data_IF_858072628050
#
_entry.id   IF_858072628050
#
_cell.length_a   1.000
_cell.length_b   1.000
_cell.length_c   1.000
_cell.angle_alpha   90.00
_cell.angle_beta   90.00
_cell.angle_gamma   90.00
#
_symmetry.space_group_name_H-M   'P 1'
#
loop_
_entity.id
_entity.type
_entity.pdbx_description
1 polymer ?
#
# COMPACT_ATOMS: atom_id res chain seq x y z
N UNK A 1 14.15 -30.79 14.22
CA UNK A 1 13.50 -30.48 13.17
C UNK A 1 13.77 -28.90 12.91
N UNK A 2 14.40 -28.14 12.58
CA UNK A 2 14.24 -26.79 11.92
C UNK A 2 13.07 -26.50 11.29
N UNK A 3 12.08 -25.95 11.73
CA UNK A 3 10.74 -25.51 11.19
C UNK A 3 10.99 -24.52 10.68
N UNK A 4 11.70 -24.21 8.90
CA UNK A 4 11.70 -23.06 8.64
C UNK A 4 10.20 -22.45 8.38
N UNK A 5 9.98 -21.07 8.90
CA UNK A 5 8.78 -20.56 8.86
C UNK A 5 8.66 -19.68 7.47
N UNK A 6 7.81 -20.24 6.34
CA UNK A 6 7.99 -19.51 5.13
C UNK A 6 7.51 -17.99 5.52
N UNK A 7 7.99 -17.09 4.24
CA UNK A 7 7.73 -15.61 3.87
C UNK A 7 7.55 -15.21 2.66
N UNK A 8 6.56 -14.80 2.21
CA UNK A 8 6.38 -14.01 1.14
C UNK A 8 6.86 -12.66 1.03
N UNK A 9 8.18 -12.52 0.07
CA UNK A 9 8.35 -11.29 -0.34
C UNK A 9 7.75 -10.75 -1.30
N UNK A 10 7.32 -9.90 -1.44
CA UNK A 10 6.77 -8.59 -2.77
C UNK A 10 7.59 -7.65 -3.06
N UNK A 11 8.57 -7.99 -4.11
CA UNK A 11 9.61 -6.65 -4.31
C UNK A 11 9.44 -5.46 -5.51
N UNK A 12 8.43 -5.84 -5.85
CA UNK A 12 7.63 -4.82 -6.73
C UNK A 12 6.64 -4.37 -7.09
N UNK A 13 6.26 -3.90 -7.84
CA UNK A 13 4.40 -3.40 -8.22
C UNK A 13 3.86 -2.52 -7.13
N UNK A 14 2.37 -2.80 -6.99
CA UNK A 14 1.59 -2.01 -5.93
C UNK A 14 0.58 -2.46 -6.05
N UNK A 15 -0.75 -2.22 -5.74
CA UNK A 15 -2.02 -2.19 -5.24
C UNK A 15 -2.80 -2.86 -6.95
N UNK A 16 -2.12 -1.90 -8.19
CA UNK A 16 -2.90 -2.63 -9.36
C UNK A 16 -2.64 -4.24 -9.55
N UNK A 17 -1.43 -4.77 -8.59
CA UNK A 17 -0.95 -5.90 -9.12
C UNK A 17 -1.59 -7.51 -8.33
N UNK A 18 -3.28 -7.06 -8.67
CA UNK A 18 -3.45 -8.05 -7.81
C UNK A 18 -3.72 -9.45 -8.55
N UNK A 19 -3.84 -10.61 -7.22
CA UNK A 19 -4.04 -11.93 -7.74
C UNK A 19 -4.76 -12.62 -7.33
N UNK A 20 -5.45 -13.88 -7.44
CA UNK A 20 -6.65 -14.36 -6.81
C UNK A 20 -5.37 -15.48 -6.73
N UNK A 21 -5.57 -15.77 -4.89
CA UNK A 21 -5.54 -17.00 -4.39
C UNK A 21 -6.30 -17.96 -3.98
N UNK A 22 -6.50 -19.42 -4.54
CA UNK A 22 -7.69 -20.13 -3.92
C UNK A 22 -6.92 -21.75 -2.60
N UNK A 23 -7.16 -21.82 -1.83
CA UNK A 23 -6.96 -22.93 -0.74
C UNK A 23 -7.60 -23.47 -0.44
N UNK A 24 -8.38 -24.51 -0.15
CA UNK A 24 -9.12 -25.56 0.60
C UNK A 24 -10.44 -24.95 0.26
N UNK A 25 -11.33 -24.55 -0.65
CA UNK A 25 -12.21 -23.77 -0.31
C UNK A 25 -12.22 -22.65 -0.69
N UNK A 26 -11.51 -21.79 -0.24
CA UNK A 26 -11.35 -20.58 0.26
C UNK A 26 -10.99 -20.02 -1.56
N UNK A 27 -11.43 -18.74 -1.62
CA UNK A 27 -10.38 -17.80 -2.19
C UNK A 27 -10.50 -16.43 -2.07
N UNK A 28 -9.31 -15.85 -2.11
CA UNK A 28 -9.12 -14.28 -1.93
C UNK A 28 -8.25 -13.56 -3.14
N UNK A 29 -8.92 -12.22 -3.21
CA UNK A 29 -7.77 -11.43 -4.23
C UNK A 29 -6.67 -10.23 -3.54
N UNK A 30 -5.58 -10.92 -3.60
CA UNK A 30 -4.46 -9.95 -3.12
C UNK A 30 -4.01 -8.83 -3.61
N UNK A 31 -3.80 -7.77 -3.10
CA UNK A 31 -3.34 -6.85 -3.76
C UNK A 31 -2.13 -6.27 -3.25
N UNK A 32 -2.50 -6.47 -1.73
CA UNK A 32 -1.10 -5.58 -0.87
C UNK A 32 -0.50 -7.56 -0.15
N UNK A 33 -1.18 -7.86 0.94
CA UNK A 33 -0.94 -9.51 0.82
C UNK A 33 -0.35 -10.51 -0.15
N UNK A 34 0.50 -11.22 0.19
CA UNK A 34 1.22 -12.04 -0.69
C UNK A 34 0.35 -13.33 -0.82
N UNK A 35 0.57 -14.80 -1.67
CA UNK A 35 -0.13 -15.53 -2.13
C UNK A 35 -0.55 -16.59 -0.92
N UNK A 36 0.69 -16.54 0.16
CA UNK A 36 0.43 -17.16 1.47
C UNK A 36 -0.66 -16.99 2.49
N UNK A 37 -1.40 -15.80 2.17
CA UNK A 37 -1.97 -15.22 3.10
C UNK A 37 -3.39 -15.90 3.40
N UNK A 38 -3.83 -17.20 2.91
CA UNK A 38 -4.78 -17.66 2.95
C UNK A 38 -3.93 -19.16 3.97
N UNK A 39 -2.91 -19.12 3.96
CA UNK A 39 -2.32 -20.11 5.09
C UNK A 39 -1.49 -19.53 6.21
N UNK A 40 -1.89 -18.51 6.74
CA UNK A 40 -1.34 -17.57 7.57
C UNK A 40 0.37 -17.19 7.41
N UNK A 41 0.66 -17.37 6.18
CA UNK A 41 2.26 -16.90 5.89
C UNK A 41 2.05 -15.42 5.76
N UNK A 42 3.27 -15.04 6.67
CA UNK A 42 3.50 -13.48 6.68
C UNK A 42 3.98 -13.25 5.27
N UNK A 43 4.20 -11.50 5.01
CA UNK A 43 3.93 -11.40 3.70
C UNK A 43 5.16 -9.83 4.29
N UNK A 44 6.03 -9.83 3.50
CA UNK A 44 6.99 -8.53 3.46
C UNK A 44 6.85 -7.61 2.19
N UNK A 45 6.68 -6.37 2.49
CA UNK A 45 6.79 -5.15 1.24
C UNK A 45 8.48 -4.89 1.07
N UNK A 46 9.35 -4.77 -0.33
CA UNK A 46 9.97 -4.36 -0.48
C UNK A 46 10.60 -3.18 -0.85
N UNK A 47 11.25 -2.57 -0.48
CA UNK A 47 11.89 -1.06 -0.83
C UNK A 47 10.96 -0.43 -2.22
N UNK A 48 11.16 -1.21 -3.26
CA UNK A 48 10.52 -1.15 -4.33
C UNK A 48 8.98 -1.51 -4.75
N UNK A 49 8.30 -1.35 -3.56
CA UNK A 49 6.48 -1.68 -3.65
C UNK A 49 5.95 -0.42 -3.47
N UNK A 50 5.06 0.23 -4.32
CA UNK A 50 4.62 1.03 -4.15
C UNK A 50 2.90 0.30 -2.96
N UNK A 51 3.08 1.14 -1.64
CA UNK A 51 1.96 0.64 -0.70
C UNK A 51 1.02 2.22 -1.14
N UNK A 52 -0.75 1.29 -1.19
CA UNK A 52 -1.48 2.60 -0.73
C UNK A 52 -2.13 1.70 0.46
N UNK A 53 -2.00 2.53 2.00
CA UNK A 53 -2.57 2.71 3.14
C UNK A 53 -4.42 2.01 2.84
N UNK A 54 -5.02 2.83 2.26
CA UNK A 54 -6.24 2.71 2.39
C UNK A 54 -6.91 1.18 1.75
N UNK A 55 -5.75 1.01 0.45
CA UNK A 55 -6.14 -0.07 -0.06
C UNK A 55 -5.56 -1.63 0.95
N UNK A 56 -4.78 -1.26 1.72
CA UNK A 56 -3.89 -2.39 2.69
C UNK A 56 -5.12 -2.62 3.84
N UNK A 57 -5.56 -0.91 4.16
CA UNK A 57 -6.84 -1.35 5.23
C UNK A 57 -7.76 -1.80 4.91
N UNK A 58 -8.63 -1.48 3.33
CA UNK A 58 -9.87 -2.39 2.82
C UNK A 58 -9.10 -4.12 2.81
N UNK A 59 -7.89 -4.09 2.05
CA UNK A 59 -8.06 -6.05 1.68
C UNK A 59 -8.02 -6.36 3.56
N UNK A 60 -7.19 -5.40 4.68
CA UNK A 60 -7.39 -6.26 6.06
C UNK A 60 -8.76 -6.69 6.66
N UNK A 61 -9.93 -5.40 6.18
CA UNK A 61 -10.99 -5.49 6.85
C UNK A 61 -11.93 -6.90 5.95
N UNK A 62 -11.68 -7.15 4.68
CA UNK A 62 -12.06 -7.97 3.89
C UNK A 62 -11.63 -9.44 4.40
N UNK A 63 -10.32 -9.62 4.55
CA UNK A 63 -9.98 -10.98 5.21
C UNK A 63 -10.32 -11.29 6.65
N UNK A 64 -10.60 -10.20 7.34
CA UNK A 64 -11.21 -10.38 8.62
C UNK A 64 -12.56 -10.57 8.56
N UNK A 65 -13.33 -10.26 7.43
CA UNK A 65 -14.88 -10.58 7.21
C UNK A 65 -15.05 -12.12 6.54
N UNK A 66 -14.25 -12.15 6.24
CA UNK A 66 -14.13 -13.14 5.56
C UNK A 66 -13.61 -14.93 6.43
N UNK A 67 -13.25 -14.41 7.59
CA UNK A 67 -12.77 -15.34 8.70
C UNK A 67 -11.09 -15.87 8.56
N UNK A 68 -10.40 -14.95 7.82
CA UNK A 68 -9.33 -15.17 7.84
C UNK A 68 -8.33 -15.03 9.16
N UNK A 69 -7.59 -15.90 9.74
CA UNK A 69 -6.64 -15.31 9.85
C UNK A 69 -5.90 -13.94 9.81
N UNK A 70 -5.57 -13.12 9.54
CA UNK A 70 -4.70 -12.19 8.79
C UNK A 70 -2.95 -12.10 8.83
N UNK A 71 -2.67 -12.74 8.17
CA UNK A 71 -0.84 -13.31 8.68
C UNK A 71 0.06 -11.63 8.93
N UNK A 72 0.84 -11.56 9.25
CA UNK A 72 1.74 -10.09 9.74
C UNK A 72 2.12 -9.77 8.18
N UNK A 73 2.11 -8.35 8.38
CA UNK A 73 2.44 -7.53 6.94
C UNK A 73 3.70 -6.67 7.28
N UNK A 74 4.78 -6.80 6.84
CA UNK A 74 5.97 -6.31 7.04
C UNK A 74 6.14 -5.35 6.04
N UNK A 75 6.68 -4.13 6.18
CA UNK A 75 6.73 -3.04 5.19
C UNK A 75 7.96 -2.37 5.28
N UNK A 76 8.76 -2.24 4.39
CA UNK A 76 9.96 -1.52 3.95
C UNK A 76 9.79 -0.35 4.44
N UNK A 77 10.70 0.22 5.21
CA UNK A 77 10.03 2.26 5.65
C UNK A 77 10.24 2.86 4.81
N UNK A 78 10.76 2.39 2.98
CA UNK A 78 11.17 3.12 2.19
C UNK A 78 10.69 2.69 1.04
N UNK A 79 9.34 2.12 1.44
CA UNK A 79 8.42 2.10 0.01
C UNK A 79 7.78 3.18 -0.31
N UNK A 80 7.35 3.54 -1.20
CA UNK A 80 6.64 5.17 -1.76
C UNK A 80 5.25 4.55 -1.84
N UNK A 81 4.62 5.69 -0.74
CA UNK A 81 3.22 5.51 -0.50
C UNK A 81 2.61 6.24 -1.51
N UNK A 82 1.39 5.58 -1.82
CA UNK A 82 0.40 6.19 -2.78
C UNK A 82 -0.84 7.08 -2.18
N UNK A 83 -0.82 8.37 -2.04
CA UNK A 83 -1.79 9.28 -1.48
C UNK A 83 -3.28 9.24 -2.40
N UNK A 84 -4.26 9.47 -1.72
CA UNK A 84 -5.82 9.56 -2.34
C UNK A 84 -5.40 10.54 -3.72
N UNK A 85 -4.61 11.93 -3.28
CA UNK A 85 -4.30 12.71 -4.33
C UNK A 85 -3.53 11.68 -5.59
N UNK A 86 -2.66 10.99 -5.26
CA UNK A 86 -2.37 10.65 -7.07
C UNK A 86 -3.45 9.27 -7.29
N UNK A 87 -4.30 8.32 -6.83
CA UNK A 87 -5.48 8.18 -7.43
C UNK A 87 -6.15 9.24 -8.12
N UNK A 88 -6.44 10.42 -7.38
CA UNK A 88 -7.46 11.56 -8.48
C UNK A 88 -6.92 11.57 -9.64
N UNK A 89 -5.07 11.72 -9.13
CA UNK A 89 -4.59 12.59 -10.80
C UNK A 89 -4.79 11.41 -11.89
N UNK A 90 -4.34 10.30 -11.22
CA UNK A 90 -3.97 9.15 -12.31
C UNK A 90 -5.20 8.83 -12.89
N UNK A 91 -6.80 8.49 -12.18
CA UNK A 91 -8.10 8.66 -12.59
C UNK A 91 -8.58 9.50 -13.36
N UNK A 92 -7.65 11.22 -13.45
CA UNK A 92 -8.51 12.25 -13.87
C UNK A 92 -7.32 12.16 -15.16
N UNK A 93 -6.30 11.78 -15.55
CA UNK A 93 -5.21 11.00 -16.84
C UNK A 93 -6.50 10.61 -17.77
N UNK A 94 -6.07 11.07 -19.44
CA UNK A 94 -6.30 10.22 -20.32
C UNK A 94 -6.05 8.90 -20.37
N UNK A 95 -4.90 8.84 -19.75
CA UNK A 95 -4.22 7.33 -20.08
C UNK A 95 -4.95 6.10 -19.63
N UNK A 96 -5.95 6.34 -18.34
CA UNK A 96 -7.11 5.35 -17.91
C UNK A 96 -8.06 5.28 -19.24
N UNK A 97 -8.62 5.70 -20.23
CA UNK A 97 -9.39 5.75 -21.01
C UNK A 97 -8.79 5.28 -22.03
N UNK A 98 -7.54 5.35 -22.79
CA UNK A 98 -6.89 5.34 -23.57
C UNK A 98 -5.82 3.98 -24.09
N UNK A 99 -5.36 3.64 -22.67
CA UNK A 99 -3.64 2.99 -22.45
C UNK A 99 -4.30 1.47 -21.31
N UNK A 100 -5.48 1.76 -20.89
CA UNK A 100 -5.87 0.69 -20.21
C UNK A 100 -5.02 0.60 -18.81
N UNK A 101 -3.92 1.77 -18.22
CA UNK A 101 -4.01 1.86 -17.05
C UNK A 101 -4.76 1.80 -15.66
N UNK A 102 -4.91 0.94 -14.78
CA UNK A 102 -6.00 0.71 -13.71
C UNK A 102 -6.15 2.29 -12.56
N UNK A 103 -5.57 2.92 -13.11
CA UNK A 103 -6.03 4.69 -12.56
C UNK A 103 -5.95 4.09 -10.73
N UNK A 104 -4.60 3.52 -10.12
CA UNK A 104 -4.39 2.95 -8.85
C UNK A 104 -3.12 4.28 -8.24
N UNK A 105 -2.75 5.18 -8.94
CA UNK A 105 -1.83 6.15 -8.74
C UNK A 105 -0.23 6.19 -8.62
N UNK A 106 -0.40 4.91 -8.68
CA UNK A 106 1.21 4.41 -9.15
C UNK A 106 1.61 5.55 -10.25
N UNK A 107 1.65 5.47 -11.14
CA UNK A 107 2.27 6.45 -12.01
C UNK A 107 2.02 7.88 -11.83
N UNK A 108 1.00 8.88 -10.98
CA UNK A 108 1.20 9.83 -10.69
C UNK A 108 2.24 9.97 -9.30
N UNK A 109 2.24 8.84 -8.36
CA UNK A 109 3.33 8.81 -7.54
C UNK A 109 4.47 8.46 -8.06
N UNK A 110 5.14 7.85 -8.93
CA UNK A 110 6.10 7.64 -9.16
C UNK A 110 6.79 8.86 -9.66
N UNK A 111 5.72 9.35 -10.83
CA UNK A 111 6.41 10.72 -11.21
C UNK A 111 6.37 11.88 -10.35
N UNK A 112 5.77 12.42 -9.13
CA UNK A 112 6.05 13.14 -8.20
C UNK A 112 7.32 12.92 -7.19
N UNK A 113 7.52 11.46 -7.30
CA UNK A 113 8.95 10.87 -6.19
C UNK A 113 9.98 11.69 -7.43
N UNK A 114 9.48 11.63 -8.95
CA UNK A 114 11.08 11.55 -9.63
C UNK A 114 11.00 13.54 -9.48
N UNK A 115 10.40 13.81 -9.31
CA UNK A 115 9.92 15.40 -8.38
C UNK A 115 10.32 15.78 -6.96
N UNK A 116 10.79 14.86 -6.44
CA UNK A 116 11.37 15.52 -5.23
C UNK A 116 10.26 15.38 -4.10
N UNK A 117 9.06 15.19 -4.52
CA UNK A 117 7.97 15.08 -3.98
C UNK A 117 7.28 13.90 -3.77
N UNK A 118 8.27 13.11 -1.73
CA UNK A 118 8.34 12.14 -1.74
C UNK A 118 7.48 11.94 -0.43
N UNK A 119 6.47 10.75 -0.34
CA UNK A 119 6.03 10.26 1.15
C UNK A 119 6.49 8.56 1.13
N UNK A 120 6.73 8.71 1.83
CA UNK A 120 7.13 6.95 2.26
C UNK A 120 7.04 6.40 3.63
N UNK A 121 6.87 5.21 3.88
CA UNK A 121 5.99 4.12 4.64
C UNK A 121 6.65 4.84 5.98
N UNK A 122 7.66 5.41 5.93
CA UNK A 122 8.37 6.01 7.70
C UNK A 122 7.59 6.87 8.34
N UNK A 123 6.49 7.72 7.32
CA UNK A 123 5.98 8.80 7.53
C UNK A 123 4.91 8.45 8.16
N UNK A 124 4.16 7.06 7.47
CA UNK A 124 3.07 6.85 8.03
C UNK A 124 2.42 6.77 9.21
N UNK A 125 3.10 6.06 10.38
CA UNK A 125 3.47 6.16 12.16
C UNK A 125 3.07 7.37 12.57
N UNK A 126 3.40 8.45 11.95
CA UNK A 126 2.91 9.68 12.32
C UNK A 126 2.03 10.57 11.60
N UNK A 127 1.35 9.78 11.15
CA UNK A 127 -0.22 10.57 10.13
C UNK A 127 -0.97 11.47 10.93
N UNK A 128 -0.57 11.97 12.25
CA UNK A 128 -1.17 12.91 13.02
C UNK A 128 -0.45 14.37 12.85
N UNK A 129 0.87 13.88 12.22
CA UNK A 129 1.80 15.70 12.60
C UNK A 129 1.65 15.78 10.64
N UNK A 130 2.44 14.39 10.23
CA UNK A 130 2.91 14.81 9.07
C UNK A 130 2.20 14.46 7.71
N UNK A 131 0.83 13.69 7.96
CA UNK A 131 -0.25 13.35 6.87
C UNK A 131 -0.97 14.98 6.34
N UNK A 132 -1.09 15.93 7.15
CA UNK A 132 -1.43 16.97 6.35
C UNK A 132 -0.94 17.38 5.86
N UNK A 133 0.73 17.83 6.27
CA UNK A 133 1.36 18.70 5.14
C UNK A 133 1.66 17.47 4.18
N UNK A 134 1.37 16.20 3.92
CA UNK A 134 1.81 15.49 3.18
C UNK A 134 1.36 15.36 1.71
N UNK A 135 -0.38 15.24 2.55
CA UNK A 135 -1.79 15.61 1.67
C UNK A 135 -1.43 16.74 0.64
N UNK A 136 -1.74 17.91 1.47
CA UNK A 136 -1.57 19.38 0.98
C UNK A 136 -0.64 19.37 -0.19
N UNK A 137 0.92 19.19 0.68
CA UNK A 137 1.91 18.78 -0.43
C UNK A 137 1.74 18.11 -2.31
N UNK A 138 0.72 17.21 -1.81
CA UNK A 138 0.84 15.74 -2.85
C UNK A 138 -0.48 16.70 -3.62
N UNK A 139 -1.40 17.18 -2.90
CA UNK A 139 -2.89 17.77 -3.92
C UNK A 139 -2.10 19.29 -4.82
N UNK A 140 -1.53 19.70 -4.26
CA UNK A 140 -0.97 20.85 -4.40
C UNK A 140 -0.03 20.77 -5.62
N UNK A 141 0.55 19.68 -5.80
CA UNK A 141 1.72 19.37 -7.20
C UNK A 141 0.29 18.38 -7.66
N UNK A 142 -0.40 18.25 -7.76
CA UNK A 142 -1.51 17.46 -8.52
C UNK A 142 -2.34 18.52 -8.88
N UNK A 143 -2.22 19.78 -8.72
CA UNK A 143 -3.44 21.25 -8.67
C UNK A 143 -4.94 20.45 -8.77
N UNK A 144 -4.61 19.53 -7.44
CA UNK A 144 -6.48 19.38 -7.22
C UNK A 144 -7.07 19.96 -5.97
N UNK A 145 -8.27 19.84 -6.02
CA UNK A 145 -8.70 20.38 -4.52
C UNK A 145 -9.10 19.73 -3.47
N UNK A 146 -9.26 20.48 -2.40
CA UNK A 146 -9.46 18.98 -0.87
C UNK A 146 -10.61 18.56 -0.93
N UNK A 147 -10.26 16.94 -0.22
CA UNK A 147 -11.57 16.75 0.08
C UNK A 147 -11.41 16.06 1.22
N UNK A 148 -11.95 16.19 1.95
CA UNK A 148 -11.87 16.09 3.67
C UNK A 148 -12.32 14.87 4.30
N UNK A 149 -13.06 13.92 3.10
CA UNK A 149 -13.18 12.58 3.05
C UNK A 149 -12.26 11.65 3.25
N UNK A 150 -11.84 11.70 1.92
CA UNK A 150 -10.72 10.93 1.22
C UNK A 150 -8.89 11.11 2.46
N UNK A 151 -8.94 12.69 2.88
CA UNK A 151 -7.90 12.89 3.86
C UNK A 151 -8.18 12.09 5.20
N UNK A 152 -9.24 12.00 5.62
CA UNK A 152 -9.98 11.24 6.83
C UNK A 152 -9.69 9.92 6.26
N UNK A 153 -10.18 9.53 5.15
CA UNK A 153 -9.69 7.69 5.64
C UNK A 153 -8.03 7.21 5.26
N UNK A 154 -7.58 8.48 4.64
CA UNK A 154 -6.10 8.15 4.12
C UNK A 154 -5.33 8.13 5.68
N UNK A 155 -5.35 9.24 6.79
CA UNK A 155 -5.43 9.62 7.62
C UNK A 155 -5.49 8.17 8.71
N UNK A 156 -7.25 7.31 8.90
CA UNK A 156 -7.59 6.29 9.41
C UNK A 156 -6.37 4.98 8.84
N UNK A 157 -6.07 4.74 8.07
CA UNK A 157 -5.73 3.92 7.10
C UNK A 157 -4.19 3.83 7.35
N UNK A 158 -3.32 5.01 7.53
CA UNK A 158 -2.00 5.20 7.94
C UNK A 158 -2.25 4.83 9.76
N UNK A 159 -2.58 4.75 10.62
CA UNK A 159 -3.33 4.83 11.66
C UNK A 159 -2.97 3.22 12.41
N UNK A 160 -4.12 2.45 10.82
CA UNK A 160 -4.16 1.40 10.96
C UNK A 160 -2.08 0.59 10.64
N UNK A 161 -1.81 1.31 9.47
CA UNK A 161 -0.27 0.67 9.60
C UNK A 161 0.51 0.49 10.71
N UNK A 162 0.50 1.81 11.26
CA UNK A 162 1.41 2.32 12.54
C UNK A 162 0.86 1.01 13.44
N UNK A 163 -0.60 0.04 14.17
CA UNK A 163 -0.92 -0.59 14.93
C UNK A 163 -0.77 -1.81 14.02
N UNK A 164 -0.80 -2.14 13.32
CA UNK A 164 -1.20 -3.77 12.25
C UNK A 164 -0.07 -4.11 11.50
N UNK A 165 1.25 -3.44 11.32
CA UNK A 165 2.56 -3.88 10.26
C UNK A 165 3.11 -3.26 11.40
N UNK A 166 4.69 -4.44 11.07
CA UNK A 166 6.11 -4.16 11.65
C UNK A 166 6.79 -3.40 10.70
N UNK A 167 7.71 -2.45 10.99
CA UNK A 167 8.97 -2.23 9.81
C UNK A 167 9.68 -3.32 9.64
N UNK A 168 10.34 -3.29 8.47
CA UNK A 168 11.34 -4.85 8.20
C UNK A 168 12.23 -4.04 7.55
N UNK A 169 13.22 -3.91 7.87
CA UNK A 169 14.49 -3.65 7.25
C UNK A 169 15.81 -5.09 7.13
N UNK A 170 15.16 -5.37 5.52
CA UNK A 170 16.35 -6.37 5.26
C UNK A 170 17.72 -5.57 5.28
N UNK A 171 18.61 -5.70 6.41
CA UNK A 171 19.91 -5.39 6.04
C UNK A 171 20.76 -5.86 4.91
N UNK A 172 21.63 -5.03 4.22
CA UNK A 172 22.65 -5.44 3.65
C UNK A 172 23.69 -5.84 4.32
N UNK A 173 23.81 -6.78 4.98
CA UNK A 173 25.23 -7.14 5.11
C UNK A 173 26.21 -7.01 4.22
N UNK A 174 26.92 -6.47 4.14
CA UNK A 174 28.25 -5.99 3.64
C UNK A 174 29.48 -6.44 3.90
#
# INVERSE_FOLDING_TARGET
INSYKPLVIRFSGGPQAGHRVVYKGKSHVCSSWGSGVLLGVPTCLYKEVFIDPICIYNEYKVLVSEGIEVPKLYINPNCRVITPYDVLADSMDGRVKYNGTCGKGIHACFKRNKDNVTYSARMCPYADEYADVALQTVRDYHNLEKNIELENLFKEACTFIKEHTQTFIIGTYY
#
